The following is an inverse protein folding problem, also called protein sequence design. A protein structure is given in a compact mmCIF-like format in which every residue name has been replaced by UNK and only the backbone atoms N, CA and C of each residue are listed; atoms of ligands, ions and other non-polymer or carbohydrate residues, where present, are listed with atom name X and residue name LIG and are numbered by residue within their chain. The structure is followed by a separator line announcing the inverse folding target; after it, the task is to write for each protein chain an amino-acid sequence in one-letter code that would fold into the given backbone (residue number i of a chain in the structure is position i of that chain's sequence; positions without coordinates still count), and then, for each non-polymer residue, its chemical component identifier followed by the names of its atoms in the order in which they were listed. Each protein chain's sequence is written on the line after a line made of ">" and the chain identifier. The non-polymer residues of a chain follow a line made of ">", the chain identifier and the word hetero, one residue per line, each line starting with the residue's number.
data_IF_003742416864
#
_entry.id   IF_003742416864
#
_cell.length_a   1.000
_cell.length_b   1.000
_cell.length_c   1.000
_cell.angle_alpha   90.00
_cell.angle_beta   90.00
_cell.angle_gamma   90.00
#
_symmetry.space_group_name_H-M   'P 1'
#
loop_
_entity.id
_entity.type
_entity.pdbx_description
1 polymer ?
#
# COMPACT_ATOMS: atom_id res chain seq x y z
N UNK A 1 -20.77 7.82 -0.90
CA UNK A 1 -20.19 7.31 0.35
C UNK A 1 -18.71 8.22 0.40
N UNK A 2 -18.50 8.08 1.39
CA UNK A 2 -16.79 8.94 2.25
C UNK A 2 -16.00 8.16 2.08
N UNK A 3 -14.67 8.82 1.58
CA UNK A 3 -13.09 7.86 1.16
C UNK A 3 -12.49 9.38 2.18
N UNK A 4 -11.76 7.96 2.38
CA UNK A 4 -10.14 8.28 3.23
C UNK A 4 -9.07 8.44 2.10
N UNK A 5 -9.26 9.92 1.94
CA UNK A 5 -7.97 9.95 0.50
C UNK A 5 -6.46 10.37 1.37
N UNK A 6 -6.25 10.21 2.32
CA UNK A 6 -5.06 10.92 3.17
C UNK A 6 -3.70 10.00 2.29
N UNK A 7 -3.72 8.64 1.70
CA UNK A 7 -2.82 8.02 0.86
C UNK A 7 -2.04 8.80 -0.08
N UNK A 8 -3.58 9.94 -0.93
CA UNK A 8 -3.17 11.04 -2.01
C UNK A 8 -2.51 11.87 -1.49
N UNK A 9 -1.77 12.16 -0.48
CA UNK A 9 -0.36 12.94 -0.26
C UNK A 9 0.57 12.56 -0.86
N UNK A 10 1.05 10.82 -1.13
CA UNK A 10 1.82 10.50 -1.54
C UNK A 10 1.47 9.47 -2.72
N UNK A 11 0.96 10.30 -3.96
CA UNK A 11 0.28 9.55 -5.05
C UNK A 11 1.35 8.53 -6.02
N UNK A 12 2.49 8.71 -5.50
CA UNK A 12 3.39 7.66 -6.31
C UNK A 12 3.98 6.47 -5.46
N UNK A 13 3.37 6.65 -4.44
CA UNK A 13 3.27 4.87 -3.29
C UNK A 13 1.82 4.00 -4.04
N UNK A 14 2.48 3.29 -3.49
CA UNK A 14 1.63 1.85 -3.96
C UNK A 14 0.07 2.22 -3.13
N UNK A 15 -0.17 2.76 -2.22
CA UNK A 15 -1.48 2.97 -1.85
C UNK A 15 -2.19 4.33 -2.30
N UNK A 16 -1.25 5.19 -2.33
CA UNK A 16 -1.71 6.24 -3.39
C UNK A 16 -1.99 6.15 -4.73
N UNK A 17 -1.00 5.10 -5.67
CA UNK A 17 -1.10 4.91 -6.99
C UNK A 17 -3.42 4.14 -6.89
N UNK A 18 -3.18 2.82 -6.01
CA UNK A 18 -4.53 2.57 -5.36
C UNK A 18 -5.46 3.15 -5.24
N UNK A 19 -5.34 4.12 -4.97
CA UNK A 19 -6.39 4.85 -3.68
C UNK A 19 -6.96 5.90 -5.16
N UNK A 20 -5.98 6.44 -6.21
CA UNK A 20 -6.40 7.00 -7.53
C UNK A 20 -6.93 6.29 -8.31
N UNK A 21 -6.19 4.88 -8.82
CA UNK A 21 -7.08 4.18 -9.85
C UNK A 21 -8.33 3.66 -9.53
N UNK A 22 -8.22 3.17 -8.50
CA UNK A 22 -9.92 3.04 -7.63
C UNK A 22 -10.89 4.16 -7.61
N UNK A 23 -10.05 4.87 -7.40
CA UNK A 23 -11.49 6.52 -7.22
C UNK A 23 -12.12 6.71 -8.64
N UNK A 24 -10.83 6.50 -9.68
CA UNK A 24 -10.54 7.12 -11.18
C UNK A 24 -11.60 5.83 -11.75
N UNK A 25 -11.81 4.95 -10.95
CA UNK A 25 -12.42 3.37 -11.60
C UNK A 25 -14.08 3.70 -11.21
N UNK A 26 -14.00 4.27 -10.36
CA UNK A 26 -15.73 4.26 -9.61
C UNK A 26 -16.23 5.79 -9.82
N UNK A 27 -15.22 6.65 -10.75
CA UNK A 27 -16.15 7.82 -11.47
C UNK A 27 -17.27 7.41 -12.23
N UNK A 28 -18.63 8.01 -12.09
CA UNK A 28 -19.74 7.82 -12.64
C UNK A 28 -20.19 6.64 -12.41
N UNK A 29 -19.75 5.58 -11.42
CA UNK A 29 -20.87 4.44 -11.04
C UNK A 29 -20.92 4.66 -9.74
N UNK A 30 -20.49 5.57 -8.33
CA UNK A 30 -20.51 5.87 -7.38
C UNK A 30 -20.22 7.34 -6.99
N UNK A 31 -21.52 7.87 -6.15
CA UNK A 31 -21.00 9.25 -5.64
C UNK A 31 -20.00 9.84 -4.63
N UNK A 32 -18.88 10.00 -4.60
CA UNK A 32 -18.08 9.86 -3.36
C UNK A 32 -17.47 11.73 -3.17
N UNK A 33 -17.43 11.53 -1.70
CA UNK A 33 -16.38 12.94 -1.00
C UNK A 33 -15.19 12.13 -0.67
N UNK A 34 -14.04 12.89 -1.13
CA UNK A 34 -13.03 12.28 -0.90
C UNK A 34 -12.47 13.37 0.66
N UNK A 35 -11.86 12.95 1.52
CA UNK A 35 -11.26 13.63 2.61
C UNK A 35 -9.57 13.50 2.21
N UNK A 36 -8.81 14.45 2.25
CA UNK A 36 -7.25 14.53 1.94
C UNK A 36 -6.68 15.35 1.16
N UNK A 37 -5.36 15.66 1.04
CA UNK A 37 -4.37 15.94 0.66
C UNK A 37 -5.16 16.55 -0.99
N UNK A 38 -5.02 17.82 -1.30
CA UNK A 38 -5.96 18.37 -2.89
C UNK A 38 -7.34 18.66 -2.74
N UNK A 39 -8.35 17.72 -1.48
CA UNK A 39 -9.85 17.60 -1.95
C UNK A 39 -9.66 18.37 -0.17
N UNK A 40 -10.98 17.85 0.38
CA UNK A 40 -11.65 18.24 1.66
C UNK A 40 -10.68 17.79 2.83
N UNK A 41 -10.31 19.20 3.89
CA UNK A 41 -9.59 18.52 4.57
C UNK A 41 -10.38 17.99 5.83
N UNK A 42 -9.11 17.12 6.26
CA UNK A 42 -9.32 16.16 7.30
C UNK A 42 -9.29 17.30 9.16
N UNK A 43 -10.23 17.36 9.80
CA UNK A 43 -10.19 18.36 10.30
C UNK A 43 -9.22 18.37 11.71
N UNK A 44 -8.29 19.58 12.19
CA UNK A 44 -7.64 19.45 13.58
C UNK A 44 -6.35 19.08 13.80
N UNK A 45 -6.00 19.31 14.91
CA UNK A 45 -4.56 18.34 15.22
C UNK A 45 -4.49 17.03 14.91
N UNK A 46 -3.24 16.77 13.88
CA UNK A 46 -3.60 15.56 12.96
C UNK A 46 -4.14 13.84 13.75
N UNK A 47 -4.06 13.81 14.86
CA UNK A 47 -4.26 12.57 15.54
C UNK A 47 -5.35 13.38 16.16
N UNK A 48 -5.54 13.66 16.96
CA UNK A 48 -7.44 13.97 17.71
C UNK A 48 -8.39 14.23 16.42
N UNK A 49 -8.10 15.35 15.71
CA UNK A 49 -8.98 15.69 14.73
C UNK A 49 -9.25 14.69 14.00
N UNK A 50 -8.44 13.91 13.13
CA UNK A 50 -8.64 12.43 12.06
C UNK A 50 -9.36 11.65 13.56
N UNK A 51 -9.20 11.37 14.14
CA UNK A 51 -9.55 10.21 15.44
C UNK A 51 -11.04 10.68 16.04
N UNK A 52 -11.14 12.00 16.35
CA UNK A 52 -12.51 11.82 17.36
C UNK A 52 -13.54 13.60 16.83
N UNK A 53 -12.89 14.55 15.77
CA UNK A 53 -13.82 15.49 14.85
C UNK A 53 -13.72 14.88 14.26
N UNK A 54 -13.24 14.52 12.74
CA UNK A 54 -13.64 13.72 11.73
C UNK A 54 -14.92 13.06 11.69
N UNK A 55 -14.62 11.93 12.66
CA UNK A 55 -16.02 11.22 12.58
C UNK A 55 -17.25 12.17 12.97
N UNK A 56 -17.68 12.95 13.90
CA UNK A 56 -18.50 13.70 14.61
C UNK A 56 -19.06 14.42 12.86
N UNK A 57 -18.17 14.63 11.93
CA UNK A 57 -18.76 15.37 10.87
C UNK A 57 -19.14 14.75 9.76
N UNK A 58 -18.56 13.23 9.50
CA UNK A 58 -18.94 11.72 9.05
C UNK A 58 -20.21 11.71 9.37
N UNK A 59 -20.61 11.72 10.57
CA UNK A 59 -21.97 10.85 11.09
C UNK A 59 -22.89 11.81 10.60
N UNK A 60 -22.60 13.36 10.52
CA UNK A 60 -23.58 14.12 10.01
C UNK A 60 -23.58 14.65 8.72
N UNK A 61 -22.91 13.59 7.70
CA UNK A 61 -23.23 13.44 6.33
C UNK A 61 -24.00 12.52 5.99
N UNK A 62 -24.22 11.63 6.75
CA UNK A 62 -24.51 10.53 6.81
C UNK A 62 -24.81 9.94 5.74
N UNK A 63 -23.42 9.30 4.98
CA UNK A 63 -22.74 8.73 3.62
C UNK A 63 -23.62 6.89 4.01
N UNK A 64 -23.72 6.39 3.14
CA UNK A 64 -24.42 5.41 2.74
C UNK A 64 -23.14 3.95 3.27
N UNK A 65 -21.90 4.89 3.03
CA UNK A 65 -20.80 4.08 3.22
C UNK A 65 -19.08 4.90 3.56
N UNK A 66 -18.48 4.22 4.46
CA UNK A 66 -17.06 5.22 4.64
C UNK A 66 -16.07 3.95 3.84
N UNK A 67 -15.11 4.50 3.02
CA UNK A 67 -14.23 3.55 2.67
C UNK A 67 -12.79 3.65 3.21
N UNK A 68 -12.33 3.23 3.64
CA UNK A 68 -10.50 2.94 3.70
C UNK A 68 -9.61 2.57 3.05
N UNK A 69 -9.05 2.86 2.18
CA UNK A 69 -8.31 2.41 1.19
C UNK A 69 -6.53 2.42 1.58
N UNK A 70 -6.60 2.72 3.04
CA UNK A 70 -5.15 2.20 3.65
C UNK A 70 -5.36 1.29 5.02
N UNK A 71 -6.77 0.88 5.11
CA UNK A 71 -6.78 -0.53 6.06
C UNK A 71 -7.06 0.65 7.52
N UNK A 72 -7.87 1.74 7.37
CA UNK A 72 -8.06 2.66 8.63
C UNK A 72 -9.24 3.21 8.77
N UNK A 73 -9.98 3.28 9.81
CA UNK A 73 -10.62 4.08 10.55
C UNK A 73 -10.14 5.30 11.62
N UNK A 74 -10.88 5.80 11.95
CA UNK A 74 -11.25 6.60 12.98
C UNK A 74 -11.38 6.01 14.14
N UNK A 75 -10.51 6.25 15.09
CA UNK A 75 -10.90 5.67 16.41
C UNK A 75 -12.73 5.95 16.90
N UNK A 76 -13.20 6.64 16.64
CA UNK A 76 -14.46 7.57 16.86
C UNK A 76 -15.31 6.98 15.81
N UNK A 77 -16.13 6.27 16.08
CA UNK A 77 -17.48 5.66 15.30
C UNK A 77 -18.34 6.70 14.09
N UNK A 78 -17.78 6.61 13.13
CA UNK A 78 -18.23 7.49 11.88
C UNK A 78 -19.64 6.77 11.50
N UNK A 79 -20.76 6.04 12.34
CA UNK A 79 -21.87 6.14 11.85
C UNK A 79 -22.47 5.49 11.05
N UNK A 80 -21.39 5.04 9.55
CA UNK A 80 -22.13 4.37 8.23
C UNK A 80 -21.53 3.17 8.47
N UNK A 81 -21.89 2.34 7.48
CA UNK A 81 -20.85 0.86 7.42
C UNK A 81 -19.79 1.37 6.83
N UNK A 82 -18.80 0.63 6.73
CA UNK A 82 -17.33 0.54 6.90
C UNK A 82 -16.64 -0.40 5.78
N UNK A 83 -16.27 -0.20 5.05
CA UNK A 83 -15.09 -1.03 3.86
C UNK A 83 -13.73 -0.77 3.83
N UNK A 84 -12.75 -1.83 4.29
CA UNK A 84 -11.00 -1.10 3.97
C UNK A 84 -10.56 -2.26 3.36
N UNK A 85 -9.30 -1.62 2.76
CA UNK A 85 -8.76 -2.63 1.88
C UNK A 85 -7.54 -2.40 2.60
N UNK A 86 -7.03 -3.67 2.84
CA UNK A 86 -5.69 -4.14 3.65
C UNK A 86 -4.49 -4.61 2.42
N UNK A 87 -3.49 -3.88 2.63
CA UNK A 87 -2.71 -4.09 1.71
C UNK A 87 -1.68 -5.64 2.52
N UNK A 88 -1.18 -5.22 3.20
CA UNK A 88 -0.16 -5.55 3.92
C UNK A 88 -0.28 -6.11 5.31
N UNK A 89 -0.30 -6.92 6.27
CA UNK A 89 0.66 -7.30 7.39
C UNK A 89 1.88 -7.81 7.88
N UNK A 90 2.71 -7.72 7.09
CA UNK A 90 4.19 -8.49 8.06
C UNK A 90 4.36 -7.74 7.96
N UNK A 91 4.10 -6.41 9.16
CA UNK A 91 4.39 -6.08 10.26
C UNK A 91 3.84 -6.86 11.84
N UNK A 92 3.33 -7.51 11.23
CA UNK A 92 2.39 -8.12 13.08
C UNK A 92 3.23 -9.80 12.40
N UNK A 93 3.60 -10.01 11.50
CA UNK A 93 3.68 -11.52 11.02
C UNK A 93 5.62 -11.18 11.15
N UNK A 94 5.92 -10.51 10.86
CA UNK A 94 7.85 -10.23 10.94
C UNK A 94 8.05 -8.79 11.39
N UNK A 95 7.76 -8.57 12.63
CA UNK A 95 7.86 -7.00 13.24
C UNK A 95 9.79 -6.89 12.91
N UNK A 96 10.79 -8.33 13.00
CA UNK A 96 12.22 -7.60 12.65
C UNK A 96 12.45 -6.98 11.24
N UNK A 97 11.75 -7.01 10.67
CA UNK A 97 11.79 -6.89 9.23
C UNK A 97 11.57 -5.52 9.15
N UNK A 98 11.37 -4.70 10.23
CA UNK A 98 10.94 -3.34 10.16
C UNK A 98 11.51 -2.60 11.24
N UNK A 99 11.53 -1.08 11.55
CA UNK A 99 12.38 -0.05 12.96
C UNK A 99 11.42 -0.26 13.73
N UNK A 100 12.51 -0.90 14.62
CA UNK A 100 11.79 -0.75 16.75
C UNK A 100 10.51 -0.25 16.84
N UNK A 101 10.92 1.22 16.48
CA UNK A 101 9.62 2.08 16.80
C UNK A 101 8.51 2.38 16.14
N UNK A 102 8.27 1.20 16.40
CA UNK A 102 6.73 1.06 15.85
C UNK A 102 5.66 2.02 16.02
N UNK A 103 5.20 3.28 14.57
CA UNK A 103 4.20 3.75 14.74
C UNK A 103 2.94 3.56 15.77
N UNK A 104 2.12 4.52 16.32
CA UNK A 104 0.85 4.65 17.53
C UNK A 104 0.17 3.63 16.37
N UNK A 105 0.18 4.58 14.81
CA UNK A 105 -1.29 3.45 14.19
C UNK A 105 -0.82 2.20 13.87
N UNK A 106 0.06 1.73 13.57
CA UNK A 106 0.36 -0.01 13.78
C UNK A 106 0.23 0.12 14.95
N UNK A 107 0.57 -0.04 15.90
CA UNK A 107 -0.16 -0.62 17.63
C UNK A 107 -1.14 -0.63 17.68
N UNK A 108 -1.93 0.36 17.73
CA UNK A 108 -3.06 0.67 18.16
C UNK A 108 -4.15 0.97 16.79
N UNK A 109 -4.44 1.70 16.09
CA UNK A 109 -5.43 2.29 15.18
C UNK A 109 -5.63 1.28 14.01
N UNK A 110 -5.00 0.78 13.40
CA UNK A 110 -4.81 -0.46 12.54
C UNK A 110 -5.71 -1.94 12.86
N UNK A 111 -5.43 -2.20 14.19
CA UNK A 111 -6.29 -3.33 14.93
C UNK A 111 -7.63 -3.05 15.00
N UNK A 112 -7.39 -2.08 15.68
CA UNK A 112 -9.10 -1.51 15.90
C UNK A 112 -9.93 -1.14 14.58
N UNK A 113 -9.25 -0.75 13.69
CA UNK A 113 -9.97 -0.81 11.82
C UNK A 113 -10.30 -1.72 11.12
N UNK A 114 -9.50 -2.95 11.52
CA UNK A 114 -9.53 -4.40 11.53
C UNK A 114 -11.27 -4.74 12.01
N UNK A 115 -10.62 -5.27 13.29
CA UNK A 115 -11.76 -4.97 14.28
C UNK A 115 -13.03 -4.41 14.32
N UNK A 116 -13.25 -3.10 14.15
CA UNK A 116 -14.21 -2.21 14.13
C UNK A 116 -15.15 -2.17 12.30
N UNK A 117 -14.44 -2.82 11.02
CA UNK A 117 -14.44 -2.93 9.81
C UNK A 117 -15.64 -3.69 9.82
N UNK A 118 -16.96 -3.34 9.07
CA UNK A 118 -18.11 -3.93 8.34
C UNK A 118 -17.61 -5.08 7.21
N UNK A 119 -16.56 -4.87 6.32
CA UNK A 119 -16.04 -5.46 5.63
C UNK A 119 -14.51 -5.08 5.16
N UNK A 120 -13.77 -6.17 4.70
CA UNK A 120 -12.54 -5.93 4.50
C UNK A 120 -12.45 -6.55 3.20
N UNK A 121 -11.41 -5.77 2.09
CA UNK A 121 -10.71 -6.14 1.00
C UNK A 121 -9.48 -6.88 1.63
N UNK A 122 -8.95 -7.94 1.06
CA UNK A 122 -7.70 -8.24 1.31
C UNK A 122 -7.20 -8.23 0.02
N UNK A 123 -6.16 -7.70 -0.58
CA UNK A 123 -5.33 -7.64 -1.79
C UNK A 123 -4.82 -8.79 -2.52
N UNK A 124 -4.66 -9.69 -1.58
CA UNK A 124 -4.39 -11.30 -1.89
C UNK A 124 -4.99 -12.58 -0.80
N UNK A 125 -4.38 -13.38 -1.38
CA UNK A 125 -4.97 -14.86 -0.46
C UNK A 125 -4.48 -14.72 0.62
N UNK A 126 -2.93 -14.28 0.70
CA UNK A 126 -1.91 -14.36 2.07
C UNK A 126 -2.69 -13.57 2.66
N UNK A 127 -2.82 -12.30 2.12
CA UNK A 127 -3.90 -11.00 3.44
C UNK A 127 -4.91 -12.02 3.47
N UNK A 128 -6.14 -12.29 3.35
CA UNK A 128 -6.55 -13.08 3.73
C UNK A 128 -6.44 -13.75 5.17
N UNK A 129 -5.95 -14.68 4.36
CA UNK A 129 -5.46 -15.69 5.91
C UNK A 129 -4.80 -15.15 6.72
N UNK A 130 -3.59 -13.78 6.37
CA UNK A 130 -3.16 -13.23 7.61
C UNK A 130 -4.44 -12.92 8.68
N UNK A 131 -5.19 -11.81 7.57
CA UNK A 131 -6.28 -11.51 8.63
C UNK A 131 -7.40 -12.25 9.22
N UNK A 132 -7.36 -13.99 8.96
CA UNK A 132 -8.28 -14.72 9.75
C UNK A 132 -6.91 -14.84 11.16
N UNK A 133 -6.19 -15.12 10.63
CA UNK A 133 -4.62 -15.76 11.58
C UNK A 133 -4.84 -14.91 12.70
N UNK A 134 -4.73 -13.56 12.35
CA UNK A 134 -3.75 -12.44 13.60
C UNK A 134 -4.97 -12.14 14.22
N UNK A 135 -6.32 -11.34 13.05
CA UNK A 135 -7.17 -10.96 13.27
C UNK A 135 -8.48 -11.47 14.04
N UNK A 136 -8.64 -12.88 13.90
CA UNK A 136 -9.76 -13.72 14.19
C UNK A 136 -11.05 -12.82 12.96
N UNK A 137 -10.71 -12.65 11.81
CA UNK A 137 -11.78 -12.17 10.69
C UNK A 137 -12.22 -13.21 10.04
N UNK A 138 -13.84 -13.25 10.07
CA UNK A 138 -14.27 -14.23 9.59
C UNK A 138 -14.07 -14.32 7.90
N UNK A 139 -14.04 -15.50 7.31
CA UNK A 139 -13.78 -15.72 5.51
C UNK A 139 -14.97 -14.72 4.95
N UNK A 140 -16.37 -15.22 5.47
CA UNK A 140 -17.64 -14.12 5.29
C UNK A 140 -16.88 -12.48 5.16
N UNK A 141 -16.59 -12.04 5.94
CA UNK A 141 -16.26 -10.29 6.19
C UNK A 141 -14.97 -10.16 5.11
N UNK A 142 -14.85 -10.87 4.44
CA UNK A 142 -13.51 -11.01 3.39
C UNK A 142 -13.34 -10.97 2.21
N UNK A 143 -13.07 -10.34 1.58
CA UNK A 143 -13.20 -10.21 0.11
C UNK A 143 -12.08 -10.12 -0.62
N UNK A 144 -11.23 -11.19 -1.12
CA UNK A 144 -10.42 -11.22 -2.13
C UNK A 144 -10.32 -10.29 -3.09
N UNK A 145 -9.52 -9.08 -3.20
CA UNK A 145 -9.43 -8.08 -4.63
C UNK A 145 -8.31 -8.16 -4.85
N UNK A 146 -7.68 -8.64 -5.86
CA UNK A 146 -6.41 -8.29 -6.42
C UNK A 146 -6.21 -7.10 -6.93
N UNK A 147 -4.53 -6.44 -6.92
CA UNK A 147 -4.28 -5.12 -7.30
C UNK A 147 -4.84 -5.48 -8.99
N UNK A 148 -4.76 -4.56 -9.60
CA UNK A 148 -4.84 -3.94 -10.64
C UNK A 148 -3.28 -3.83 -11.39
N UNK A 149 -3.16 -3.91 -12.68
CA UNK A 149 -2.20 -3.40 -13.32
C UNK A 149 -2.49 -2.27 -14.55
N UNK A 150 -1.84 -0.94 -14.50
CA UNK A 150 -1.76 -0.15 -14.73
C UNK A 150 -1.79 -0.42 -16.05
N UNK A 151 -2.32 0.03 -17.68
CA UNK A 151 -2.22 -0.39 -19.29
C UNK A 151 -0.72 0.41 -19.49
N UNK A 152 -0.08 1.85 -18.58
CA UNK A 152 1.13 2.27 -18.95
C UNK A 152 2.13 0.85 -19.00
N UNK A 153 2.21 0.14 -18.21
CA UNK A 153 2.58 -1.28 -18.15
C UNK A 153 2.53 -2.36 -19.61
N UNK A 154 3.32 -1.84 -20.37
CA UNK A 154 3.34 -2.61 -22.06
C UNK A 154 4.65 -2.87 -22.53
N UNK A 155 5.22 -3.59 -22.74
CA UNK A 155 6.51 -3.87 -23.82
C UNK A 155 6.61 -2.51 -24.62
N UNK A 156 7.68 -1.41 -24.74
CA UNK A 156 8.07 -0.59 -25.73
C UNK A 156 8.01 -1.32 -27.39
N UNK A 157 7.68 -0.30 -28.02
CA UNK A 157 8.42 -0.39 -29.43
C UNK A 157 9.65 -0.86 -29.56
N UNK A 158 10.27 -1.70 -30.64
CA UNK A 158 11.68 -2.19 -30.70
C UNK A 158 12.53 -0.97 -30.72
N UNK A 159 12.04 0.07 -31.64
CA UNK A 159 12.37 1.02 -32.33
C UNK A 159 13.05 2.24 -31.58
N UNK A 160 12.33 2.13 -29.81
CA UNK A 160 12.56 3.24 -28.57
C UNK A 160 13.57 2.43 -27.96
N UNK A 161 13.97 1.28 -27.76
CA UNK A 161 15.31 0.45 -26.89
C UNK A 161 16.19 1.00 -27.03
N UNK A 162 16.94 1.32 -28.13
CA UNK A 162 18.28 2.22 -28.01
C UNK A 162 18.07 3.44 -27.47
N UNK A 163 17.44 3.91 -27.61
CA UNK A 163 17.28 5.32 -26.78
C UNK A 163 16.94 5.03 -25.34
N UNK A 164 16.24 4.04 -24.83
CA UNK A 164 16.13 3.66 -23.72
C UNK A 164 16.94 3.55 -22.71
N UNK A 165 17.98 2.24 -23.61
CA UNK A 165 19.33 1.50 -23.43
C UNK A 165 20.36 2.94 -23.14
N UNK A 166 20.48 3.77 -24.07
CA UNK A 166 21.32 4.81 -24.07
C UNK A 166 20.86 5.75 -22.46
N UNK A 167 19.94 6.49 -22.34
CA UNK A 167 19.66 7.22 -21.66
C UNK A 167 19.79 6.92 -20.32
N UNK A 168 19.61 5.44 -19.76
CA UNK A 168 19.54 4.79 -18.68
C UNK A 168 21.40 3.90 -18.38
N UNK A 169 22.17 3.79 -19.46
CA UNK A 169 23.09 3.31 -19.25
C UNK A 169 23.15 1.93 -19.26
N UNK A 170 21.93 1.24 -19.50
CA UNK A 170 21.69 -0.42 -19.50
C UNK A 170 22.59 -1.52 -20.19
N UNK A 171 23.42 -2.35 -20.28
CA UNK A 171 23.75 -3.27 -20.74
C UNK A 171 23.11 -4.02 -21.85
N UNK A 172 23.48 -4.99 -22.76
CA UNK A 172 22.65 -5.32 -23.96
C UNK A 172 21.51 -6.55 -22.81
N UNK A 173 22.51 -7.08 -22.46
CA UNK A 173 21.69 -8.65 -21.34
C UNK A 173 21.65 -8.21 -19.98
N UNK A 174 20.95 -7.95 -18.85
CA UNK A 174 20.78 -7.91 -18.03
C UNK A 174 19.41 -8.47 -17.06
N UNK A 175 20.09 -8.52 -15.38
CA UNK A 175 18.20 -8.47 -15.18
C UNK A 175 18.07 -7.39 -14.37
N UNK A 176 16.77 -7.33 -14.35
CA UNK A 176 16.48 -6.06 -13.49
C UNK A 176 15.64 -6.49 -12.44
N UNK A 177 15.99 -5.83 -11.10
CA UNK A 177 15.45 -5.88 -9.82
C UNK A 177 14.69 -4.17 -9.48
N UNK A 178 13.57 -4.05 -9.42
CA UNK A 178 12.81 -2.90 -9.07
C UNK A 178 12.42 -3.14 -7.48
N UNK A 179 12.78 -2.16 -6.77
CA UNK A 179 11.88 -2.28 -5.22
C UNK A 179 12.68 -1.50 -4.28
N UNK A 180 12.07 -0.55 -3.18
CA UNK A 180 13.07 -0.50 -1.97
C UNK A 180 14.24 -1.27 -1.50
N UNK A 181 15.13 -1.12 -1.28
CA UNK A 181 15.98 -1.90 -0.68
C UNK A 181 16.23 -2.08 0.96
N UNK A 182 15.53 -2.88 1.51
CA UNK A 182 15.21 -3.06 2.51
C UNK A 182 15.07 -4.76 3.39
N UNK A 183 15.08 -4.81 4.38
CA UNK A 183 15.06 -6.15 4.62
C UNK A 183 13.95 -7.82 4.08
N UNK A 184 12.93 -6.88 3.75
CA UNK A 184 11.93 -7.55 3.01
C UNK A 184 11.87 -8.15 1.44
N UNK A 185 12.65 -7.52 0.80
CA UNK A 185 12.74 -7.32 -0.23
C UNK A 185 13.67 -8.50 -0.70
N UNK A 186 15.01 -9.19 -0.11
CA UNK A 186 15.47 -9.98 0.41
C UNK A 186 16.54 -10.28 -0.76
N UNK A 187 17.06 -8.74 -1.03
CA UNK A 187 18.48 -8.64 -2.58
C UNK A 187 19.21 -9.24 -1.79
N UNK A 188 19.83 -9.93 -0.67
CA UNK A 188 21.16 -10.44 -0.27
C UNK A 188 20.84 -11.58 -0.89
N UNK A 189 20.03 -12.84 -1.05
CA UNK A 189 19.48 -14.32 -1.97
C UNK A 189 19.40 -13.81 -3.08
N UNK A 190 19.12 -12.53 -3.70
CA UNK A 190 19.31 -12.32 -5.26
C UNK A 190 20.96 -12.35 -5.62
N UNK A 191 21.61 -11.19 -4.51
CA UNK A 191 23.07 -10.91 -5.02
C UNK A 191 23.76 -12.46 -5.13
N UNK A 192 23.81 -13.27 -3.91
CA UNK A 192 24.19 -14.78 -3.73
C UNK A 192 24.05 -15.56 -5.14
N UNK A 193 22.60 -15.85 -5.55
CA UNK A 193 21.78 -16.56 -6.62
C UNK A 193 22.69 -15.79 -8.20
N UNK A 194 22.87 -14.76 -8.14
CA UNK A 194 23.17 -14.10 -9.29
C UNK A 194 24.71 -14.40 -9.71
N UNK A 195 25.77 -14.19 -8.24
CA UNK A 195 27.05 -14.36 -8.59
C UNK A 195 27.14 -16.00 -8.04
N UNK A 196 26.22 -16.63 -8.45
CA UNK A 196 26.63 -18.38 -8.93
C UNK A 196 26.29 -18.56 -10.10
N UNK A 197 25.16 -17.72 -11.22
CA UNK A 197 25.05 -17.85 -12.26
C UNK A 197 26.82 -17.85 -13.14
N UNK A 198 26.67 -19.09 -14.27
CA UNK A 198 27.64 -19.10 -14.99
C UNK A 198 27.19 -18.40 -16.39
N UNK A 199 28.20 -17.24 -17.01
CA UNK A 199 27.55 -16.30 -17.86
C UNK A 199 27.10 -15.54 -17.18
N UNK A 200 27.01 -15.14 -16.08
CA UNK A 200 26.17 -14.12 -15.37
C UNK A 200 25.83 -12.50 -16.40
N UNK A 201 24.60 -12.62 -16.59
CA UNK A 201 24.37 -11.19 -17.40
C UNK A 201 24.46 -10.06 -16.24
N UNK A 202 24.71 -8.70 -16.56
CA UNK A 202 24.31 -7.55 -15.41
C UNK A 202 23.25 -7.13 -14.89
N UNK A 203 23.62 -7.47 -13.47
CA UNK A 203 22.38 -7.18 -13.07
C UNK A 203 22.20 -5.53 -12.00
N UNK A 204 21.41 -4.74 -12.97
CA UNK A 204 20.71 -3.56 -12.63
C UNK A 204 19.77 -3.50 -11.49
N UNK A 205 20.00 -2.68 -10.41
CA UNK A 205 19.16 -2.66 -9.15
C UNK A 205 18.75 -1.41 -9.43
N UNK A 206 17.04 -0.67 -9.20
CA UNK A 206 16.47 0.12 -9.68
C UNK A 206 15.77 0.74 -7.67
N UNK A 207 15.67 1.27 -7.42
CA UNK A 207 14.73 1.42 -6.29
C UNK A 207 15.58 2.47 -4.59
N UNK A 208 14.98 2.92 -4.22
CA UNK A 208 15.64 3.81 -3.08
C UNK A 208 16.16 3.30 -1.87
N UNK A 209 17.06 3.55 -1.07
CA UNK A 209 17.38 3.29 0.70
C UNK A 209 15.90 3.32 1.08
N UNK A 210 15.74 1.86 1.53
CA UNK A 210 14.79 2.06 2.62
C UNK A 210 15.05 1.91 3.85
N UNK A 211 14.92 1.06 4.65
CA UNK A 211 15.31 1.07 6.00
C UNK A 211 15.87 -0.22 6.50
N UNK A 212 16.92 -0.14 7.63
CA UNK A 212 17.70 -1.81 7.88
C UNK A 212 18.34 -2.09 6.32
N UNK A 213 18.81 -1.13 5.42
CA UNK A 213 19.54 -1.40 4.45
C UNK A 213 21.03 -1.61 4.52
N UNK A 214 21.43 -1.12 5.51
CA UNK A 214 23.13 -1.06 6.08
C UNK A 214 23.97 -2.57 5.75
N UNK A 215 22.90 -3.55 6.25
CA UNK A 215 23.51 -4.67 5.85
C UNK A 215 23.63 -5.57 4.45
N UNK A 216 22.74 -4.70 4.08
CA UNK A 216 22.60 -4.77 2.02
C UNK A 216 23.68 -4.43 1.24
N UNK A 217 23.87 -3.18 1.97
CA UNK A 217 24.73 -1.93 1.52
C UNK A 217 26.26 -2.53 1.63
N UNK A 218 26.86 -3.51 2.77
CA UNK A 218 27.93 -3.29 2.76
C UNK A 218 28.50 -4.92 2.59
N UNK A 219 27.59 -5.20 1.21
CA UNK A 219 27.90 -6.60 0.83
C UNK A 219 28.72 -6.30 -0.55
#
# INVERSE_FOLDING_TARGET
>A
MVVDGTALSSPRAGIGTYTREILAALAGRARFTVYGPGQREIPGPRFFGRHFVWPGRIRRLAPDLFFGPMGQLPLGRVGSPSVLTIHDLAIYIRPEWFPSAQPLSTRLVVPRSIEGANALIAVSRNTARDLAAIFDRRPEEITVIHEGVSPAFHPLPVEQLPAVRRRFGLPERFILFVGSIEPRKNLPTLLAAWAALPDRPDLVIAGAWGWKYEPIRDQ
#
